data_IF_063562911811
#
_entry.id   IF_063562911811
#
_cell.length_a   1.000
_cell.length_b   1.000
_cell.length_c   1.000
_cell.angle_alpha   90.00
_cell.angle_beta   90.00
_cell.angle_gamma   90.00
#
_symmetry.space_group_name_H-M   'P 1'
#
loop_
_entity.id
_entity.type
_entity.pdbx_description
1 polymer ?
#
# COMPACT_ATOMS: atom_id res chain seq x y z
N UNK A 1 5.99 -36.45 -53.97
CA UNK A 1 4.11 -36.08 -53.24
C UNK A 1 4.64 -35.70 -51.69
N UNK A 2 4.72 -34.27 -51.75
CA UNK A 2 4.56 -33.73 -50.70
C UNK A 2 3.48 -33.37 -49.64
N UNK A 3 3.32 -34.37 -48.58
CA UNK A 3 2.20 -34.07 -46.90
C UNK A 3 3.03 -32.08 -46.60
N UNK A 4 1.90 -31.78 -47.48
CA UNK A 4 1.86 -30.11 -46.12
C UNK A 4 1.82 -30.44 -44.68
N UNK A 5 2.42 -29.74 -44.02
CA UNK A 5 1.95 -29.68 -42.49
C UNK A 5 1.18 -29.05 -42.49
N UNK A 6 -0.04 -30.26 -41.49
CA UNK A 6 -0.99 -29.65 -40.54
C UNK A 6 -0.74 -28.42 -39.90
N UNK A 7 -1.34 -27.15 -40.16
CA UNK A 7 -0.65 -26.18 -39.05
C UNK A 7 -1.76 -26.40 -37.92
N UNK A 8 -0.83 -25.84 -37.05
CA UNK A 8 -0.44 -26.14 -35.48
C UNK A 8 -1.84 -25.31 -34.86
N UNK A 9 -3.28 -26.13 -34.30
CA UNK A 9 -4.16 -25.37 -33.36
C UNK A 9 -3.68 -25.23 -32.07
N UNK A 10 -3.62 -23.81 -32.00
CA UNK A 10 -3.61 -22.65 -31.04
C UNK A 10 -4.65 -23.11 -30.78
N UNK A 11 -4.65 -23.57 -28.85
CA UNK A 11 -5.76 -23.86 -27.44
C UNK A 11 -6.28 -21.98 -27.56
N UNK A 12 -7.65 -22.12 -27.43
CA UNK A 12 -8.18 -21.01 -26.83
C UNK A 12 -8.06 -20.42 -25.48
N UNK A 13 -7.61 -19.34 -25.23
CA UNK A 13 -6.92 -19.14 -23.97
C UNK A 13 -8.28 -19.06 -23.38
N UNK A 14 -8.34 -19.42 -21.91
CA UNK A 14 -9.14 -19.88 -20.89
C UNK A 14 -10.35 -18.83 -20.26
N UNK A 15 -9.57 -17.46 -20.76
CA UNK A 15 -10.63 -16.48 -19.98
C UNK A 15 -11.35 -15.25 -21.12
N UNK A 16 -12.71 -15.80 -21.29
CA UNK A 16 -13.26 -15.29 -22.86
C UNK A 16 -14.04 -13.92 -22.04
N UNK A 17 -13.62 -12.95 -22.75
CA UNK A 17 -13.90 -11.81 -22.44
C UNK A 17 -15.15 -11.20 -23.82
N UNK A 18 -16.24 -11.42 -23.64
CA UNK A 18 -17.02 -11.10 -24.73
C UNK A 18 -17.60 -9.96 -24.53
N UNK A 19 -17.90 -9.09 -25.88
CA UNK A 19 -18.48 -7.62 -25.92
C UNK A 19 -18.86 -7.89 -27.33
N UNK A 20 -20.30 -6.88 -27.70
CA UNK A 20 -21.14 -6.66 -28.74
C UNK A 20 -19.79 -6.16 -29.93
N UNK A 21 -19.64 -6.57 -31.16
CA UNK A 21 -18.94 -5.83 -32.10
C UNK A 21 -18.88 -4.32 -32.58
N UNK A 22 -19.62 -3.84 -32.07
CA UNK A 22 -20.17 -2.52 -31.67
C UNK A 22 -20.77 -1.66 -30.80
N UNK A 23 -20.33 -0.44 -29.95
CA UNK A 23 -20.76 0.09 -28.80
C UNK A 23 -22.43 0.08 -28.89
N UNK A 24 -23.21 -0.05 -27.75
CA UNK A 24 -24.60 0.20 -27.73
C UNK A 24 -24.56 1.95 -27.25
N UNK A 25 -24.88 2.11 -28.64
CA UNK A 25 -25.00 3.78 -29.00
C UNK A 25 -25.01 4.54 -27.37
N UNK A 26 -23.62 4.42 -27.32
CA UNK A 26 -23.36 5.45 -26.22
C UNK A 26 -23.92 7.00 -26.50
N UNK A 27 -25.05 7.57 -25.14
CA UNK A 27 -25.25 8.87 -25.49
C UNK A 27 -24.16 9.87 -25.47
N UNK A 28 -24.48 10.62 -25.97
CA UNK A 28 -23.32 12.35 -26.33
C UNK A 28 -22.92 13.22 -25.01
N UNK A 29 -23.82 12.71 -24.19
CA UNK A 29 -23.76 13.70 -22.85
C UNK A 29 -23.09 13.04 -21.74
N UNK A 30 -24.24 11.59 -21.71
CA UNK A 30 -24.30 10.96 -19.95
C UNK A 30 -22.75 10.53 -20.23
N UNK A 31 -21.48 10.52 -20.43
CA UNK A 31 -20.42 10.30 -20.25
C UNK A 31 -19.46 11.27 -19.07
N UNK A 32 -19.96 12.27 -19.44
CA UNK A 32 -19.99 13.58 -18.45
C UNK A 32 -20.39 13.35 -16.49
N UNK A 33 -21.32 12.47 -16.70
CA UNK A 33 -22.03 12.28 -15.32
C UNK A 33 -21.61 11.17 -14.55
N UNK A 34 -20.95 9.58 -15.92
CA UNK A 34 -20.83 8.54 -15.29
C UNK A 34 -20.17 8.09 -14.14
N UNK A 35 -18.88 9.03 -14.00
CA UNK A 35 -17.92 9.60 -12.75
C UNK A 35 -18.98 9.43 -11.15
N UNK A 36 -19.77 10.04 -10.99
CA UNK A 36 -21.05 10.05 -10.07
C UNK A 36 -21.92 8.99 -10.02
N UNK A 37 -22.39 8.57 -11.27
CA UNK A 37 -23.31 7.38 -11.21
C UNK A 37 -22.97 5.68 -11.02
N UNK A 38 -21.13 5.61 -11.19
CA UNK A 38 -20.81 5.07 -10.68
C UNK A 38 -19.82 4.65 -9.19
N UNK A 39 -19.81 5.28 -8.42
CA UNK A 39 -19.51 6.32 -7.17
C UNK A 39 -20.03 4.98 -6.45
N UNK A 40 -21.44 4.43 -6.17
CA UNK A 40 -21.72 3.19 -5.59
C UNK A 40 -21.17 1.96 -5.77
N UNK A 41 -20.65 1.84 -7.04
CA UNK A 41 -19.95 0.85 -7.58
C UNK A 41 -18.83 0.71 -7.18
N UNK A 42 -17.73 1.53 -6.90
CA UNK A 42 -16.60 2.15 -6.54
C UNK A 42 -16.50 1.61 -5.00
N UNK A 43 -17.38 2.68 -4.68
CA UNK A 43 -17.27 1.77 -2.92
C UNK A 43 -17.52 0.34 -2.45
N UNK A 44 -18.43 -0.57 -3.22
CA UNK A 44 -18.64 -2.19 -2.94
C UNK A 44 -17.61 -2.57 -3.67
N UNK A 45 -17.09 -2.24 -4.65
CA UNK A 45 -15.76 -2.99 -5.54
C UNK A 45 -14.45 -2.43 -4.44
N UNK A 46 -14.29 -1.58 -3.77
CA UNK A 46 -12.66 -2.08 -2.86
C UNK A 46 -13.20 -2.79 -1.76
N UNK A 47 -14.26 -2.84 -1.18
CA UNK A 47 -14.73 -3.79 -0.83
C UNK A 47 -14.14 -5.48 -0.91
N UNK A 48 -14.98 -5.69 -2.19
CA UNK A 48 -15.05 -6.69 -3.36
C UNK A 48 -13.68 -7.42 -3.29
N UNK A 49 -12.55 -6.06 -3.70
CA UNK A 49 -11.34 -6.44 -4.00
C UNK A 49 -10.17 -6.75 -3.17
N UNK A 50 -10.62 -6.20 -2.05
CA UNK A 50 -9.78 -6.52 -0.69
C UNK A 50 -10.10 -7.99 -0.58
N UNK A 51 -11.95 -8.68 -0.19
CA UNK A 51 -12.08 -10.03 -0.09
C UNK A 51 -11.25 -10.72 -1.74
N UNK A 52 -11.22 -10.91 -2.59
CA UNK A 52 -10.57 -10.78 -3.23
C UNK A 52 -8.94 -11.96 -3.00
N UNK A 53 -8.70 -10.30 -2.54
CA UNK A 53 -7.04 -10.61 -2.38
C UNK A 53 -7.03 -11.62 -0.99
N UNK A 54 -7.38 -11.69 -0.30
CA UNK A 54 -7.48 -12.48 0.80
C UNK A 54 -7.95 -13.67 0.36
N UNK A 55 -8.92 -13.97 -0.89
CA UNK A 55 -9.47 -15.35 -0.68
C UNK A 55 -8.42 -15.96 -1.92
N UNK A 56 -7.65 -14.92 -2.54
CA UNK A 56 -6.31 -15.65 -3.40
C UNK A 56 -5.38 -15.68 -3.17
N UNK A 57 -5.01 -15.61 -1.69
CA UNK A 57 -4.12 -16.05 -1.00
C UNK A 57 -4.57 -17.76 -0.36
N UNK A 58 -5.76 -17.19 0.36
CA UNK A 58 -6.48 -18.67 0.49
C UNK A 58 -6.23 -19.93 -0.47
N UNK A 59 -6.79 -19.16 -1.65
CA UNK A 59 -6.20 -20.22 -3.12
C UNK A 59 -5.28 -20.22 -2.98
N UNK A 60 -4.08 -20.07 -2.80
CA UNK A 60 -2.91 -20.32 -3.39
C UNK A 60 -2.30 -21.32 -2.16
N UNK A 61 -2.85 -21.03 -0.71
CA UNK A 61 -2.36 -22.29 -0.23
C UNK A 61 -3.02 -23.57 -0.43
N UNK A 62 -4.26 -23.62 -1.36
CA UNK A 62 -5.02 -24.25 -1.23
C UNK A 62 -4.39 -25.42 -2.66
N UNK A 63 -4.16 -23.86 -3.57
CA UNK A 63 -3.38 -24.80 -4.88
C UNK A 63 -2.13 -25.30 -4.25
N UNK A 64 -1.22 -24.75 -3.55
CA UNK A 64 0.29 -25.95 -3.10
C UNK A 64 -0.20 -26.89 -2.37
N UNK A 65 -1.11 -27.17 -1.55
CA UNK A 65 -1.52 -28.21 -0.85
C UNK A 65 -2.00 -29.67 -1.26
N UNK A 66 -2.91 -29.24 -2.22
CA UNK A 66 -4.13 -29.79 -2.97
C UNK A 66 -4.18 -29.87 -4.65
N UNK A 67 -3.37 -28.82 -5.02
CA UNK A 67 -3.37 -28.64 -6.75
C UNK A 67 -4.69 -28.28 -7.23
N UNK A 68 -5.65 -28.09 -6.52
CA UNK A 68 -7.35 -27.40 -6.98
C UNK A 68 -7.21 -25.90 -6.56
N UNK A 69 -8.02 -25.29 -7.61
CA UNK A 69 -8.81 -24.29 -6.76
C UNK A 69 -9.83 -24.52 -6.01
N UNK A 70 -10.26 -24.34 -4.68
CA UNK A 70 -11.61 -24.17 -4.52
C UNK A 70 -12.34 -23.90 -4.82
N UNK A 71 -13.75 -24.09 -5.57
CA UNK A 71 -14.42 -23.80 -6.55
C UNK A 71 -15.62 -22.83 -5.78
N UNK A 72 -16.02 -22.61 -4.70
CA UNK A 72 -16.71 -21.33 -4.12
C UNK A 72 -15.63 -19.89 -4.34
N UNK A 73 -14.40 -20.29 -3.92
CA UNK A 73 -13.42 -19.10 -3.98
C UNK A 73 -13.17 -18.61 -5.81
N UNK A 74 -13.66 -19.36 -6.44
CA UNK A 74 -13.36 -19.28 -7.98
C UNK A 74 -14.80 -18.47 -8.70
N UNK A 75 -15.74 -19.10 -7.96
CA UNK A 75 -16.98 -18.30 -8.30
C UNK A 75 -17.04 -16.84 -7.72
N UNK A 76 -16.40 -16.68 -6.33
CA UNK A 76 -16.63 -15.34 -5.92
C UNK A 76 -15.50 -14.64 -6.48
N UNK A 77 -14.50 -14.87 -7.16
CA UNK A 77 -13.27 -14.11 -7.98
C UNK A 77 -13.61 -13.77 -9.27
N UNK A 78 -14.56 -14.55 -9.99
CA UNK A 78 -14.89 -14.47 -11.39
C UNK A 78 -15.87 -13.92 -11.26
N UNK A 79 -16.82 -14.14 -10.03
CA UNK A 79 -18.15 -12.69 -10.00
C UNK A 79 -17.78 -11.29 -9.70
N UNK A 80 -16.21 -10.95 -8.87
CA UNK A 80 -15.90 -9.48 -8.85
C UNK A 80 -15.75 -9.45 -10.45
N UNK A 81 -14.56 -9.85 -10.96
CA UNK A 81 -13.89 -9.66 -12.27
C UNK A 81 -15.04 -9.72 -12.65
N UNK A 82 -16.32 -10.35 -13.42
CA UNK A 82 -17.65 -10.15 -14.09
C UNK A 82 -18.23 -8.38 -13.86
N UNK A 83 -18.23 -7.93 -12.00
CA UNK A 83 -19.01 -7.00 -12.24
C UNK A 83 -17.95 -5.36 -12.01
N UNK A 84 -16.64 -6.12 -11.79
CA UNK A 84 -15.58 -4.83 -12.41
C UNK A 84 -15.59 -5.12 -14.14
N UNK A 85 -16.12 -6.04 -14.93
CA UNK A 85 -15.87 -5.44 -16.30
C UNK A 85 -17.56 -4.95 -16.97
N UNK A 86 -18.41 -5.43 -16.33
CA UNK A 86 -19.58 -4.38 -16.72
C UNK A 86 -19.38 -2.69 -16.26
N UNK A 87 -18.72 -2.60 -14.92
CA UNK A 87 -18.61 -1.30 -14.68
C UNK A 87 -17.56 -0.58 -15.47
N UNK A 88 -16.28 -0.80 -16.13
CA UNK A 88 -15.56 -0.79 -16.93
C UNK A 88 -16.29 -0.84 -18.37
N UNK A 89 -16.79 -1.68 -18.77
CA UNK A 89 -17.52 -1.65 -19.83
C UNK A 89 -18.78 -0.33 -19.79
N UNK A 90 -19.45 0.42 -19.12
CA UNK A 90 -20.01 1.29 -18.69
C UNK A 90 -19.07 2.68 -18.63
N UNK A 91 -18.09 2.55 -17.78
CA UNK A 91 -17.54 4.20 -17.39
C UNK A 91 -16.16 4.44 -18.43
N UNK A 92 -15.21 4.79 -17.32
CA UNK A 92 -13.81 5.21 -18.45
C UNK A 92 -12.94 4.20 -18.42
N UNK A 93 -13.67 2.93 -18.41
CA UNK A 93 -12.74 1.74 -18.93
C UNK A 93 -12.67 1.27 -20.36
N UNK A 94 -14.25 1.97 -21.41
CA UNK A 94 -14.46 1.55 -22.40
C UNK A 94 -15.68 2.72 -22.67
N UNK A 95 -16.11 3.28 -22.07
CA UNK A 95 -17.86 4.26 -22.41
C UNK A 95 -18.49 3.33 -23.28
N UNK A 96 -18.54 2.25 -23.38
CA UNK A 96 -19.42 1.72 -24.25
C UNK A 96 -20.68 1.42 -24.40
N UNK A 97 -21.54 1.47 -23.54
CA UNK A 97 -22.89 1.15 -23.02
C UNK A 97 -23.36 2.65 -22.24
N UNK A 98 -24.78 2.44 -22.13
CA UNK A 98 -25.39 3.32 -21.18
C UNK A 98 -26.38 2.98 -20.13
N UNK A 99 -26.50 1.35 -20.08
CA UNK A 99 -26.82 0.45 -19.47
C UNK A 99 -26.32 0.36 -18.48
N UNK A 100 -27.00 0.77 -17.18
CA UNK A 100 -26.58 1.17 -15.58
C UNK A 100 -26.25 -0.87 -15.47
N UNK A 101 -24.99 -0.61 -15.12
CA UNK A 101 -24.35 -2.10 -13.99
C UNK A 101 -25.20 -2.72 -12.97
N UNK A 102 -25.99 -3.68 -13.26
CA UNK A 102 -26.57 -4.45 -12.38
C UNK A 102 -25.03 -4.77 -10.68
N UNK A 103 -25.83 -4.93 -9.61
CA UNK A 103 -25.32 -5.14 -8.52
C UNK A 103 -25.07 -6.45 -8.47
N UNK A 104 -24.49 -7.49 -9.03
CA UNK A 104 -24.28 -8.49 -8.85
C UNK A 104 -23.10 -9.19 -9.16
N UNK A 105 -23.18 -10.61 -8.63
CA UNK A 105 -21.30 -10.90 -8.76
C UNK A 105 -22.01 -12.31 -9.86
N UNK A 106 -23.19 -12.34 -10.11
CA UNK A 106 -23.71 -13.62 -11.14
C UNK A 106 -23.63 -13.16 -12.27
N UNK A 107 -23.41 -14.13 -13.70
CA UNK A 107 -23.94 -13.91 -15.21
C UNK A 107 -24.93 -13.26 -15.20
N UNK A 108 -25.07 -12.25 -16.19
CA UNK A 108 -25.85 -11.60 -16.79
C UNK A 108 -26.13 -11.80 -18.24
N UNK A 109 -26.87 -12.52 -18.63
CA UNK A 109 -26.95 -12.97 -20.11
C UNK A 109 -27.51 -11.57 -21.36
N UNK A 110 -28.35 -10.74 -20.66
CA UNK A 110 -28.43 -9.96 -21.61
C UNK A 110 -27.60 -8.78 -21.28
N UNK A 111 -26.54 -8.59 -20.41
CA UNK A 111 -25.69 -7.20 -20.50
C UNK A 111 -24.73 -7.66 -21.16
N UNK A 112 -24.02 -6.34 -22.35
CA UNK A 112 -23.53 -6.52 -23.55
C UNK A 112 -22.33 -6.97 -22.59
N UNK A 113 -21.56 -6.50 -21.97
CA UNK A 113 -20.53 -7.17 -21.36
C UNK A 113 -20.45 -8.50 -20.23
N UNK A 114 -20.05 -9.30 -20.97
CA UNK A 114 -19.60 -10.63 -20.42
C UNK A 114 -18.07 -11.12 -20.63
N UNK A 115 -18.11 -12.12 -19.40
CA UNK A 115 -16.39 -12.60 -18.98
C UNK A 115 -16.76 -14.06 -18.40
N UNK A 116 -16.88 -14.74 -18.72
CA UNK A 116 -16.39 -16.06 -18.68
C UNK A 116 -14.69 -16.87 -18.44
N UNK A 117 -14.87 -17.71 -17.75
CA UNK A 117 -13.66 -17.86 -17.20
C UNK A 117 -13.77 -19.61 -17.03
N UNK A 118 -12.73 -20.21 -17.88
CA UNK A 118 -13.12 -22.21 -17.24
C UNK A 118 -11.89 -22.43 -16.13
N UNK A 119 -12.84 -23.32 -15.68
CA UNK A 119 -12.42 -23.46 -14.44
C UNK A 119 -11.01 -24.87 -14.41
N UNK A 120 -10.39 -24.25 -14.25
CA UNK A 120 -8.98 -25.24 -14.39
C UNK A 120 -8.91 -26.94 -13.24
N UNK A 121 -9.30 -27.78 -13.62
CA UNK A 121 -8.85 -28.99 -12.78
C UNK A 121 -7.98 -29.20 -12.31
N UNK A 122 -6.94 -28.83 -12.75
CA UNK A 122 -5.49 -28.81 -11.85
C UNK A 122 -4.96 -27.75 -12.55
N UNK A 123 -4.37 -27.33 -11.07
CA UNK A 123 -3.19 -26.55 -11.32
C UNK A 123 -1.58 -26.97 -10.68
N UNK A 124 -0.58 -26.13 -11.80
CA UNK A 124 0.51 -26.97 -11.05
C UNK A 124 1.26 -26.06 -9.63
N UNK A 125 1.93 -26.71 -8.98
CA UNK A 125 1.64 -26.45 -7.31
C UNK A 125 3.21 -25.31 -7.36
N UNK A 126 4.37 -25.71 -8.18
CA UNK A 126 5.21 -24.86 -7.69
C UNK A 126 5.73 -23.01 -8.91
N UNK A 127 4.51 -23.57 -9.99
CA UNK A 127 4.77 -22.26 -10.61
C UNK A 127 3.67 -21.48 -10.03
N UNK A 128 2.60 -21.96 -9.30
CA UNK A 128 1.67 -21.07 -8.19
C UNK A 128 2.26 -19.87 -7.47
N UNK A 129 3.59 -20.42 -7.20
CA UNK A 129 4.24 -19.28 -5.97
C UNK A 129 5.03 -18.36 -6.66
N UNK A 130 5.33 -18.75 -8.15
CA UNK A 130 6.51 -18.23 -8.98
C UNK A 130 5.18 -17.30 -10.16
N UNK A 131 4.15 -17.86 -10.44
CA UNK A 131 3.69 -16.75 -11.36
C UNK A 131 3.39 -15.53 -11.37
N UNK A 132 2.60 -15.75 -10.23
CA UNK A 132 1.70 -14.34 -9.49
C UNK A 132 2.45 -13.28 -9.40
N UNK A 133 3.79 -13.04 -9.28
CA UNK A 133 4.67 -12.16 -9.01
C UNK A 133 5.67 -11.69 -10.01
N UNK A 134 6.35 -13.00 -10.49
CA UNK A 134 7.46 -12.93 -10.85
C UNK A 134 6.80 -12.68 -12.58
N UNK A 135 6.45 -14.21 -12.90
CA UNK A 135 5.96 -14.18 -14.26
C UNK A 135 5.29 -13.07 -15.33
N UNK A 136 4.34 -12.61 -13.88
CA UNK A 136 3.45 -11.43 -14.45
C UNK A 136 4.27 -10.34 -14.02
N UNK A 137 5.37 -10.18 -13.79
CA UNK A 137 6.13 -9.15 -13.71
C UNK A 137 6.58 -7.87 -14.69
N UNK A 138 6.71 -9.08 -16.21
CA UNK A 138 6.52 -7.94 -17.43
C UNK A 138 5.58 -7.07 -17.47
N UNK A 139 4.30 -7.87 -17.29
CA UNK A 139 2.79 -6.87 -17.74
C UNK A 139 2.80 -6.65 -16.60
N UNK A 140 2.93 -5.99 -15.30
CA UNK A 140 3.07 -5.41 -14.39
C UNK A 140 3.66 -4.02 -14.51
N UNK A 141 4.77 -4.18 -15.21
CA UNK A 141 5.38 -3.27 -15.72
C UNK A 141 4.91 -2.23 -16.70
N UNK A 142 4.27 -3.30 -17.97
CA UNK A 142 3.83 -2.74 -18.95
C UNK A 142 2.06 -1.96 -18.48
N UNK A 143 1.56 -2.03 -17.77
CA UNK A 143 -0.17 -2.11 -17.05
C UNK A 143 0.61 -0.73 -16.10
N UNK A 144 1.72 -0.85 -15.17
CA UNK A 144 2.61 0.31 -14.61
C UNK A 144 2.63 1.30 -15.61
N UNK A 145 3.80 1.04 -16.11
CA UNK A 145 3.90 2.22 -17.26
C UNK A 145 2.57 2.71 -18.09
N UNK A 146 1.77 2.28 -18.52
CA UNK A 146 0.80 2.55 -19.19
C UNK A 146 -0.62 2.91 -18.57
N UNK A 147 -0.34 2.90 -17.16
CA UNK A 147 -0.80 3.84 -16.00
C UNK A 147 -0.55 4.97 -15.16
N UNK A 148 1.25 5.32 -15.54
CA UNK A 148 1.78 5.76 -14.91
C UNK A 148 2.71 6.55 -15.93
N UNK A 149 2.71 6.55 -16.95
CA UNK A 149 3.23 7.54 -17.93
C UNK A 149 3.06 9.11 -17.65
N UNK A 150 2.34 9.74 -16.86
CA UNK A 150 2.39 10.82 -16.69
C UNK A 150 3.10 11.71 -15.41
N UNK A 151 3.75 10.72 -14.87
CA UNK A 151 4.10 11.18 -13.41
C UNK A 151 5.67 11.35 -13.43
N UNK A 152 6.55 10.81 -14.30
CA UNK A 152 7.64 10.78 -14.22
C UNK A 152 8.17 13.27 -15.06
N UNK A 153 7.06 12.73 -16.19
CA UNK A 153 7.03 14.44 -16.88
C UNK A 153 6.82 15.74 -15.72
N UNK A 154 6.13 15.07 -14.83
CA UNK A 154 5.78 15.92 -13.88
C UNK A 154 6.42 16.94 -12.91
N UNK A 155 7.80 15.97 -12.07
CA UNK A 155 8.73 15.95 -11.24
C UNK A 155 10.00 17.23 -12.26
N UNK A 156 10.20 17.11 -13.86
CA UNK A 156 10.95 18.46 -14.39
C UNK A 156 10.09 19.86 -14.30
N UNK A 157 8.60 20.07 -13.95
CA UNK A 157 8.47 21.31 -14.02
C UNK A 157 7.53 21.17 -12.94
N UNK A 158 8.28 21.96 -12.14
CA UNK A 158 8.33 22.45 -10.52
C UNK A 158 6.80 22.76 -10.28
N UNK A 159 5.33 22.44 -10.74
CA UNK A 159 4.40 23.29 -11.05
C UNK A 159 2.86 22.12 -11.00
N UNK A 160 2.07 22.43 -9.88
CA UNK A 160 0.86 21.52 -9.86
C UNK A 160 0.36 20.02 -9.47
N UNK A 161 0.09 19.89 -8.25
CA UNK A 161 0.37 18.92 -7.34
C UNK A 161 -1.40 18.33 -8.30
N UNK A 162 -1.81 18.31 -9.55
CA UNK A 162 -3.41 18.17 -10.16
C UNK A 162 -3.13 17.83 -11.48
N UNK A 163 -2.14 16.94 -11.83
CA UNK A 163 -2.35 15.95 -12.76
C UNK A 163 -3.10 15.14 -12.55
N UNK A 164 -4.14 15.26 -13.00
CA UNK A 164 -5.16 14.38 -13.13
C UNK A 164 -4.57 12.46 -13.40
N UNK A 165 -4.67 11.55 -12.84
CA UNK A 165 -3.79 10.35 -13.25
C UNK A 165 -4.44 9.48 -13.98
N UNK A 166 -4.35 9.84 -15.03
CA UNK A 166 -5.36 9.46 -16.23
C UNK A 166 -4.30 8.79 -17.65
N UNK A 167 -3.47 7.51 -16.77
CA UNK A 167 -2.80 6.68 -17.74
C UNK A 167 -3.85 6.34 -19.24
N UNK A 168 -3.16 5.75 -19.91
CA UNK A 168 -3.18 5.28 -20.98
C UNK A 168 -4.73 4.69 -21.92
N UNK A 169 -5.22 4.39 -20.63
CA UNK A 169 -6.84 4.18 -20.26
C UNK A 169 -7.84 5.32 -20.63
N UNK A 170 -7.61 6.13 -19.58
CA UNK A 170 -7.95 7.14 -19.49
C UNK A 170 -8.11 8.03 -20.36
N UNK A 171 -6.90 8.42 -20.74
CA UNK A 171 -6.58 9.29 -22.62
C UNK A 171 -7.67 8.61 -23.35
N UNK A 172 -7.18 7.56 -23.97
CA UNK A 172 -7.93 6.86 -24.92
C UNK A 172 -9.43 6.86 -24.82
N UNK A 173 -10.05 6.74 -23.52
CA UNK A 173 -11.42 6.91 -23.26
C UNK A 173 -11.96 8.36 -23.10
N UNK A 174 -10.99 9.35 -22.59
CA UNK A 174 -11.17 10.79 -22.67
C UNK A 174 -11.71 11.51 -24.46
N UNK A 175 -10.93 10.76 -25.37
CA UNK A 175 -10.40 10.83 -26.44
C UNK A 175 -11.98 10.46 -27.38
N UNK A 176 -12.40 8.96 -26.35
CA UNK A 176 -13.80 8.09 -26.98
C UNK A 176 -14.80 9.20 -26.79
N UNK A 177 -14.83 10.01 -25.77
CA UNK A 177 -15.66 11.06 -25.00
C UNK A 177 -15.94 12.08 -25.70
N UNK A 178 -14.65 12.81 -26.20
CA UNK A 178 -14.93 13.91 -26.84
C UNK A 178 -15.33 14.01 -28.27
N UNK A 179 -15.20 12.77 -28.85
CA UNK A 179 -15.86 12.11 -30.10
C UNK A 179 -16.81 12.03 -30.12
N UNK A 180 -17.40 11.04 -29.30
CA UNK A 180 -18.98 10.92 -29.20
C UNK A 180 -19.79 12.27 -28.42
N UNK A 181 -19.00 13.59 -28.21
CA UNK A 181 -19.77 14.88 -27.56
C UNK A 181 -20.24 15.63 -28.53
N UNK A 182 -18.68 15.52 -29.61
CA UNK A 182 -19.24 16.30 -31.22
C UNK A 182 -19.65 15.89 -32.06
N UNK A 183 -18.95 15.04 -32.71
CA UNK A 183 -19.94 13.64 -33.77
C UNK A 183 -21.15 12.84 -33.30
N UNK A 184 -21.20 12.43 -32.18
CA UNK A 184 -22.23 11.54 -31.64
C UNK A 184 -22.04 10.41 -32.07
N UNK A 185 -20.68 10.03 -32.66
CA UNK A 185 -20.32 8.71 -32.46
C UNK A 185 -19.13 8.08 -32.04
N UNK A 186 -18.89 6.83 -31.55
CA UNK A 186 -18.12 5.99 -31.55
C UNK A 186 -16.94 5.78 -32.44
N UNK A 187 -15.31 6.77 -31.82
CA UNK A 187 -14.20 5.72 -33.34
C UNK A 187 -14.63 4.38 -33.02
N UNK A 188 -14.19 3.47 -33.83
CA UNK A 188 -14.39 1.98 -34.16
C UNK A 188 -12.80 1.21 -34.16
N UNK A 189 -11.89 2.32 -34.40
CA UNK A 189 -10.56 1.51 -33.88
C UNK A 189 -10.25 1.97 -32.68
N UNK A 190 -10.71 3.24 -31.97
CA UNK A 190 -10.42 3.50 -30.43
C UNK A 190 -11.34 2.19 -29.45
N UNK A 191 -12.59 2.17 -29.87
CA UNK A 191 -13.77 0.95 -29.43
C UNK A 191 -13.01 -0.50 -29.67
N UNK A 192 -12.11 -1.23 -30.92
CA UNK A 192 -11.75 -2.22 -30.99
C UNK A 192 -10.20 -2.04 -29.69
N UNK A 193 -9.25 -0.92 -29.80
CA UNK A 193 -8.20 -0.43 -28.69
C UNK A 193 -8.07 -1.01 -27.29
N UNK A 194 -9.65 -0.50 -26.97
CA UNK A 194 -10.16 -0.49 -25.67
C UNK A 194 -10.64 -1.46 -25.40
N UNK A 195 -11.27 -2.31 -26.44
CA UNK A 195 -12.01 -3.73 -25.72
C UNK A 195 -10.84 -4.83 -25.86
N UNK A 196 -9.54 -4.39 -26.44
CA UNK A 196 -8.66 -5.36 -26.49
C UNK A 196 -7.63 -5.02 -25.48
N UNK A 197 -6.99 -3.93 -24.98
CA UNK A 197 -6.64 -4.20 -23.66
C UNK A 197 -7.47 -4.33 -22.24
N UNK A 198 -8.66 -3.95 -22.19
CA UNK A 198 -9.39 -4.85 -21.77
C UNK A 198 -9.21 -6.38 -21.40
N UNK A 199 -9.47 -7.16 -23.08
CA UNK A 199 -9.12 -8.65 -22.85
C UNK A 199 -8.01 -8.71 -22.50
N UNK A 200 -6.82 -8.42 -22.78
CA UNK A 200 -5.64 -8.29 -22.25
C UNK A 200 -5.33 -8.31 -20.43
N UNK A 201 -5.76 -7.30 -20.34
CA UNK A 201 -5.95 -7.12 -18.74
C UNK A 201 -6.77 -8.19 -18.11
N UNK A 202 -7.49 -8.32 -18.70
CA UNK A 202 -8.30 -9.82 -17.60
C UNK A 202 -7.60 -10.97 -18.18
N UNK A 203 -6.37 -11.38 -18.98
CA UNK A 203 -6.32 -12.81 -19.10
C UNK A 203 -4.66 -12.64 -18.31
N UNK A 204 -4.26 -11.32 -17.96
CA UNK A 204 -2.89 -11.27 -16.90
C UNK A 204 -3.61 -11.49 -15.69
N UNK A 205 -5.41 -10.32 -14.96
CA UNK A 205 -5.64 -10.40 -14.34
C UNK A 205 -6.04 -12.59 -13.64
N UNK A 206 -6.63 -12.76 -14.38
CA UNK A 206 -7.25 -14.14 -14.33
C UNK A 206 -5.35 -15.32 -13.78
N UNK A 207 -4.29 -15.04 -14.80
CA UNK A 207 -3.47 -15.42 -14.44
C UNK A 207 -2.90 -15.59 -12.90
N UNK A 208 -2.60 -14.10 -12.37
CA UNK A 208 -2.03 -13.33 -11.80
C UNK A 208 -2.60 -14.14 -10.40
N UNK A 209 -3.78 -14.33 -10.21
CA UNK A 209 -5.16 -14.69 -9.46
C UNK A 209 -5.35 -16.31 -9.54
N UNK A 210 -4.31 -16.49 -9.89
CA UNK A 210 -3.71 -18.19 -10.19
C UNK A 210 -5.10 -19.18 -10.93
N UNK A 211 -5.99 -18.62 -11.75
CA UNK A 211 -7.34 -18.95 -12.33
C UNK A 211 -6.52 -19.93 -13.62
N UNK A 212 -5.33 -19.62 -14.52
CA UNK A 212 -4.78 -20.39 -15.38
C UNK A 212 -3.26 -20.73 -14.97
N UNK A 213 -2.74 -21.54 -15.49
CA UNK A 213 -1.35 -22.05 -15.80
C UNK A 213 -0.70 -21.25 -17.12
N UNK A 214 -1.81 -21.26 -18.24
CA UNK A 214 -1.39 -20.28 -19.33
C UNK A 214 -0.87 -19.39 -19.20
N UNK A 215 0.59 -19.05 -19.87
CA UNK A 215 0.90 -17.18 -19.92
C UNK A 215 -0.03 -16.64 -20.69
N UNK A 216 -0.56 -15.28 -19.97
CA UNK A 216 -0.83 -14.18 -21.13
C UNK A 216 -0.17 -14.08 -22.26
N UNK A 217 -0.61 -14.08 -23.73
CA UNK A 217 -0.18 -14.09 -24.56
C UNK A 217 -0.43 -12.12 -24.74
N UNK A 218 1.19 -11.45 -25.29
CA UNK A 218 0.69 -9.94 -25.77
C UNK A 218 0.27 -9.61 -26.53
N UNK A 219 -0.53 -9.72 -26.74
CA UNK A 219 -1.68 -9.68 -27.59
C UNK A 219 -2.95 -8.90 -27.59
N UNK A 220 -3.29 -7.96 -28.11
CA UNK A 220 -4.74 -7.07 -27.78
C UNK A 220 -5.81 -7.76 -28.09
N UNK A 221 -5.79 -8.46 -29.12
CA UNK A 221 -7.03 -8.82 -30.10
C UNK A 221 -7.88 -8.34 -29.90
N UNK A 222 -7.67 -7.04 -30.57
CA UNK A 222 -8.85 -5.87 -31.36
C UNK A 222 -9.53 -6.84 -32.41
N UNK A 223 -10.87 -6.35 -32.51
CA UNK A 223 -11.82 -6.48 -32.43
C UNK A 223 -13.30 -7.39 -32.53
N UNK A 224 -14.41 -7.17 -32.99
CA UNK A 224 -15.80 -8.02 -32.60
C UNK A 224 -15.84 -9.59 -33.38
N UNK A 225 -15.05 -10.31 -33.18
CA UNK A 225 -15.27 -11.27 -33.42
C UNK A 225 -14.99 -11.95 -31.89
N UNK A 226 -15.89 -12.99 -31.90
CA UNK A 226 -15.90 -14.33 -30.91
C UNK A 226 -14.68 -14.60 -31.33
N UNK A 227 -13.67 -14.59 -29.87
CA UNK A 227 -12.23 -15.26 -29.78
C UNK A 227 -12.62 -16.73 -30.58
N UNK A 228 -11.63 -16.25 -32.13
CA UNK A 228 -11.85 -17.31 -33.19
C UNK A 228 -12.36 -18.83 -32.36
N UNK A 229 -13.63 -19.17 -32.23
CA UNK A 229 -14.34 -20.27 -32.40
C UNK A 229 -13.15 -21.36 -33.59
N UNK A 230 -11.83 -21.59 -33.66
CA UNK A 230 -11.38 -22.23 -34.45
C UNK A 230 -12.56 -23.45 -34.90
N UNK A 231 -12.89 -22.85 -35.79
CA UNK A 231 -14.10 -23.53 -36.61
C UNK A 231 -13.78 -25.53 -36.83
N UNK A 232 -11.98 -25.75 -36.53
CA UNK A 232 -11.80 -26.76 -36.66
C UNK A 232 -11.91 -27.67 -35.35
N UNK A 233 -12.44 -27.21 -34.23
CA UNK A 233 -12.76 -28.32 -32.64
C UNK A 233 -13.97 -28.79 -33.23
N UNK A 234 -14.41 -30.38 -33.36
CA UNK A 234 -16.09 -30.37 -32.62
C UNK A 234 -16.33 -29.99 -31.60
N UNK A 235 -17.21 -29.33 -31.31
CA UNK A 235 -18.05 -28.82 -30.10
C UNK A 235 -17.42 -29.63 -28.65
N UNK A 236 -16.94 -29.67 -28.05
CA UNK A 236 -16.24 -30.82 -27.00
C UNK A 236 -17.51 -30.36 -26.25
N UNK A 237 -18.41 -31.86 -26.05
CA UNK A 237 -20.13 -31.92 -25.52
C UNK A 237 -19.26 -31.02 -24.04
N UNK A 238 -20.71 -30.16 -24.26
CA UNK A 238 -19.95 -29.26 -22.71
C UNK A 238 -20.66 -29.95 -21.63
N UNK A 239 -19.16 -30.51 -20.99
CA UNK A 239 -19.06 -31.48 -19.66
C UNK A 239 -19.78 -30.38 -18.93
N UNK A 240 -20.89 -30.80 -18.39
CA UNK A 240 -21.86 -30.05 -17.66
C UNK A 240 -20.55 -29.52 -16.39
N UNK A 241 -20.52 -28.14 -16.38
CA UNK A 241 -19.86 -27.47 -15.37
C UNK A 241 -20.34 -27.92 -13.97
N UNK A 242 -19.16 -28.31 -13.20
CA UNK A 242 -19.76 -29.26 -11.83
C UNK A 242 -20.98 -27.60 -11.06
N UNK A 243 -21.91 -28.07 -10.39
CA UNK A 243 -22.95 -27.03 -10.37
C UNK A 243 -22.16 -26.13 -9.52
N UNK A 244 -22.37 -24.31 -9.71
CA UNK A 244 -21.61 -23.25 -9.70
C UNK A 244 -21.95 -23.03 -8.14
N UNK A 245 -20.83 -22.13 -6.86
CA UNK A 245 -21.32 -21.86 -5.54
C UNK A 245 -22.58 -20.93 -6.29
N UNK A 246 -23.12 -20.59 -5.24
CA UNK A 246 -24.46 -19.96 -5.04
C UNK A 246 -24.09 -18.68 -4.01
N UNK A 247 -23.72 -17.64 -4.38
CA UNK A 247 -23.44 -16.68 -3.85
C UNK A 247 -24.78 -15.69 -3.76
N UNK A 248 -25.27 -15.44 -2.25
CA UNK A 248 -25.79 -15.12 -2.09
C UNK A 248 -25.31 -13.31 -0.80
N UNK A 249 -26.15 -12.41 -0.21
CA UNK A 249 -26.18 -11.03 -0.03
C UNK A 249 -25.19 -11.67 1.37
N UNK A 250 -25.94 -12.73 2.23
CA UNK A 250 -25.20 -12.93 3.16
C UNK A 250 -23.80 -13.74 3.43
N UNK A 251 -23.51 -14.58 2.78
CA UNK A 251 -22.28 -15.23 2.54
C UNK A 251 -21.19 -14.14 1.61
N UNK A 252 -21.74 -13.42 0.95
CA UNK A 252 -20.25 -12.51 0.32
C UNK A 252 -20.19 -11.25 1.43
N UNK A 253 -21.19 -11.08 2.47
CA UNK A 253 -21.35 -9.90 3.25
C UNK A 253 -20.21 -10.44 4.32
N UNK A 254 -20.35 -11.58 5.05
CA UNK A 254 -19.53 -12.62 5.86
C UNK A 254 -18.45 -12.33 5.03
N UNK A 255 -17.93 -12.99 4.22
CA UNK A 255 -16.38 -12.85 3.26
C UNK A 255 -16.03 -11.83 3.51
N UNK A 256 -16.70 -10.53 2.71
CA UNK A 256 -15.97 -9.34 2.76
C UNK A 256 -15.58 -8.68 4.13
N UNK A 257 -16.67 -8.49 5.41
CA UNK A 257 -16.42 -8.67 6.96
C UNK A 257 -15.30 -8.86 7.19
N UNK A 258 -15.27 -10.37 7.08
CA UNK A 258 -14.05 -11.45 7.59
C UNK A 258 -13.15 -11.13 6.74
N UNK A 259 -12.72 -10.60 5.82
CA UNK A 259 -11.50 -9.97 4.79
C UNK A 259 -10.92 -9.03 5.64
N UNK A 260 -12.02 -7.87 5.41
CA UNK A 260 -11.50 -6.49 6.38
C UNK A 260 -10.81 -6.97 7.96
N UNK A 261 -11.51 -7.81 8.56
CA UNK A 261 -10.84 -7.85 9.94
C UNK A 261 -9.51 -8.48 10.10
N UNK A 262 -9.22 -9.88 8.77
CA UNK A 262 -7.99 -10.16 8.65
C UNK A 262 -7.16 -8.98 8.24
N UNK A 263 -7.02 -7.85 7.33
CA UNK A 263 -6.41 -7.21 6.84
C UNK A 263 -5.70 -6.35 7.83
N UNK A 264 -6.64 -5.68 8.54
CA UNK A 264 -6.49 -4.95 9.82
C UNK A 264 -6.34 -5.56 11.15
N UNK A 265 -5.98 -7.06 11.16
CA UNK A 265 -5.53 -8.14 11.86
C UNK A 265 -4.30 -7.98 12.31
N UNK A 266 -3.42 -8.66 10.60
CA UNK A 266 -2.54 -8.44 10.08
C UNK A 266 -2.04 -6.74 10.62
N UNK A 267 -2.15 -6.00 9.96
CA UNK A 267 -1.37 -4.37 10.54
C UNK A 267 -1.10 -4.25 11.90
N UNK A 268 -2.44 -4.31 12.56
CA UNK A 268 -2.28 -4.51 13.74
C UNK A 268 -1.44 -5.12 15.00
N UNK A 269 -1.47 -6.52 14.74
CA UNK A 269 -0.11 -7.90 14.97
C UNK A 269 1.51 -7.38 14.68
N UNK A 270 1.47 -6.93 13.17
CA UNK A 270 2.52 -6.23 12.81
C UNK A 270 3.23 -5.26 13.57
N UNK A 271 2.02 -4.03 13.59
CA UNK A 271 2.53 -3.25 14.63
C UNK A 271 3.16 -3.13 15.89
N UNK A 272 2.18 -4.22 16.28
CA UNK A 272 2.24 -4.13 18.11
C UNK A 272 3.40 -5.12 17.97
N UNK A 273 3.55 -6.28 17.25
CA UNK A 273 4.84 -6.64 17.41
C UNK A 273 6.42 -6.17 17.44
N UNK A 274 6.53 -5.34 16.22
CA UNK A 274 7.40 -4.35 16.29
C UNK A 274 7.76 -3.87 17.45
N UNK A 275 6.79 -2.79 18.24
CA UNK A 275 6.74 -2.52 19.21
C UNK A 275 7.36 -3.04 20.71
N UNK A 276 6.93 -3.99 20.65
CA UNK A 276 6.97 -5.51 21.44
C UNK A 276 8.50 -6.28 21.57
N UNK A 277 9.21 -6.00 19.95
CA UNK A 277 10.79 -6.39 19.72
C UNK A 277 11.11 -5.64 20.30
N UNK A 278 11.10 -3.99 20.59
CA UNK A 278 11.79 -2.99 20.83
C UNK A 278 12.50 -3.32 22.35
N UNK A 279 13.73 -2.29 22.33
CA UNK A 279 14.88 -3.21 22.97
C UNK A 279 14.21 -2.94 24.68
N UNK A 280 15.18 -4.43 25.54
CA UNK A 280 14.40 -4.17 26.53
C UNK A 280 14.69 -3.54 27.98
N UNK A 281 15.65 -2.25 26.88
CA UNK A 281 16.50 -1.53 27.64
C UNK A 281 15.30 -0.38 28.65
N UNK A 282 14.40 -0.26 27.40
CA UNK A 282 12.89 0.35 27.93
C UNK A 282 12.80 1.56 27.26
N UNK A 283 13.98 2.37 26.19
CA UNK A 283 14.53 3.44 25.84
C UNK A 283 13.87 3.58 24.63
N UNK A 284 12.83 4.79 24.06
CA UNK A 284 12.93 4.48 22.51
C UNK A 284 14.10 5.54 22.38
N UNK A 285 15.08 5.20 21.31
CA UNK A 285 16.49 6.10 21.06
C UNK A 285 16.30 6.72 19.84
N UNK A 286 16.53 7.79 19.71
CA UNK A 286 16.82 8.60 18.43
C UNK A 286 18.13 8.24 17.50
N UNK A 287 18.04 8.12 16.71
CA UNK A 287 19.00 8.42 15.56
C UNK A 287 20.04 8.87 16.58
N UNK A 288 21.42 8.65 16.16
CA UNK A 288 22.98 9.32 16.17
C UNK A 288 23.22 10.51 15.58
N UNK A 289 23.19 11.48 16.21
CA UNK A 289 23.30 12.75 15.24
C UNK A 289 24.84 13.46 15.84
N UNK A 290 25.27 13.48 14.78
CA UNK A 290 27.29 13.53 14.79
C UNK A 290 27.04 15.45 14.73
N UNK A 291 27.70 16.02 15.77
CA UNK A 291 27.69 17.45 15.60
C UNK A 291 29.37 18.24 16.18
N UNK A 292 29.08 18.99 14.93
CA UNK A 292 30.67 19.45 14.60
C UNK A 292 30.71 21.24 14.74
N UNK A 293 30.66 21.58 15.48
CA UNK A 293 30.78 22.98 15.84
C UNK A 293 31.98 23.65 16.21
N UNK A 294 32.61 25.01 15.75
CA UNK A 294 33.40 25.64 15.99
C UNK A 294 33.47 26.36 17.32
N UNK A 295 31.99 26.34 17.80
CA UNK A 295 31.93 27.06 19.13
C UNK A 295 32.91 26.50 20.08
N UNK A 296 32.08 27.22 21.87
CA UNK A 296 32.84 26.41 22.60
C UNK A 296 31.87 25.53 23.60
N UNK A 297 30.32 25.36 22.73
CA UNK A 297 29.54 24.84 23.11
C UNK A 297 28.14 24.32 22.21
N UNK A 298 27.08 23.00 22.61
CA UNK A 298 26.67 23.15 21.48
C UNK A 298 25.15 22.99 22.35
N UNK A 299 23.87 23.86 21.69
CA UNK A 299 22.79 23.53 22.78
C UNK A 299 21.53 23.10 22.27
N UNK A 300 20.77 23.05 22.44
CA UNK A 300 19.48 22.56 21.77
C UNK A 300 18.54 23.98 22.31
N UNK A 301 17.69 24.15 20.75
CA UNK A 301 16.36 24.68 21.64
C UNK A 301 15.57 24.32 22.30
N UNK A 302 15.11 25.48 23.22
CA UNK A 302 14.43 25.50 24.36
C UNK A 302 13.11 24.79 23.94
N UNK A 303 12.64 23.43 24.29
CA UNK A 303 12.16 22.48 23.89
C UNK A 303 11.44 22.38 25.21
N UNK A 304 10.46 23.41 24.69
CA UNK A 304 8.61 23.69 25.12
C UNK A 304 7.98 21.54 25.50
N UNK A 305 8.30 21.35 26.47
CA UNK A 305 7.29 20.22 26.83
C UNK A 305 6.12 20.63 27.86
N UNK A 306 5.01 20.86 26.75
CA UNK A 306 3.38 21.17 27.30
C UNK A 306 2.40 20.21 26.84
N UNK A 307 1.66 20.15 27.93
CA UNK A 307 0.23 19.47 27.78
C UNK A 307 0.09 18.20 28.16
N UNK A 308 -0.97 17.76 28.73
CA UNK A 308 -1.41 16.29 29.44
C UNK A 308 -0.52 15.24 28.90
N UNK A 309 -0.17 15.56 28.05
CA UNK A 309 0.57 14.15 27.13
C UNK A 309 1.51 14.36 27.77
N UNK A 310 2.35 14.67 28.40
CA UNK A 310 3.83 14.83 28.79
C UNK A 310 3.68 13.80 30.33
N UNK A 311 3.10 14.50 30.87
CA UNK A 311 3.01 13.37 32.28
C UNK A 311 2.57 12.66 32.30
N UNK A 312 2.13 11.52 31.59
CA UNK A 312 1.33 10.63 30.94
C UNK A 312 2.49 9.52 30.08
N UNK A 313 3.03 10.48 29.25
CA UNK A 313 3.83 9.50 27.94
C UNK A 313 5.21 9.37 27.97
N UNK A 314 6.14 10.43 28.65
CA UNK A 314 7.14 10.16 28.91
C UNK A 314 7.51 10.03 30.25
N UNK A 315 8.45 9.14 30.35
CA UNK A 315 9.10 8.78 31.78
C UNK A 315 10.56 9.65 32.22
N UNK A 316 11.49 8.67 31.41
CA UNK A 316 12.86 9.27 31.91
C UNK A 316 13.40 9.13 30.26
N UNK A 317 14.22 10.53 30.66
CA UNK A 317 14.47 11.39 29.04
C UNK A 317 16.70 11.06 29.66
N UNK A 318 16.46 10.16 28.67
CA UNK A 318 18.64 9.90 28.56
C UNK A 318 18.84 10.39 27.48
N UNK A 319 20.32 11.82 27.83
CA UNK A 319 20.55 11.88 26.51
C UNK A 319 22.32 11.50 27.08
N UNK A 320 22.61 10.96 25.50
CA UNK A 320 23.82 10.71 25.29
C UNK A 320 25.06 11.33 24.40
N UNK A 321 26.24 11.74 25.26
CA UNK A 321 27.28 12.07 24.20
C UNK A 321 28.48 11.29 24.27
N UNK A 322 28.87 11.49 23.18
CA UNK A 322 30.65 11.08 22.97
C UNK A 322 31.20 11.92 22.25
N UNK A 323 32.55 12.18 22.52
CA UNK A 323 33.64 13.22 21.73
C UNK A 323 33.92 12.19 20.42
N UNK A 324 33.79 12.79 19.57
CA UNK A 324 34.12 11.53 17.96
C UNK A 324 35.99 12.09 17.91
N UNK A 325 36.66 12.66 18.40
CA UNK A 325 38.39 12.94 18.46
C UNK A 325 38.81 12.18 19.94
N UNK A 326 37.63 11.28 20.81
CA UNK A 326 38.30 10.67 21.81
C UNK A 326 38.59 11.67 23.16
N UNK A 327 38.36 12.82 22.80
CA UNK A 327 38.44 14.39 23.84
C UNK A 327 37.04 13.93 25.32
N UNK A 328 37.45 14.76 26.65
CA UNK A 328 36.44 14.38 27.08
C UNK A 328 35.21 15.37 26.83
N UNK A 329 33.94 14.97 26.94
CA UNK A 329 32.57 15.99 26.60
C UNK A 329 32.22 16.02 27.80
N UNK A 330 31.59 16.94 28.22
CA UNK A 330 30.47 17.65 29.57
C UNK A 330 28.98 17.37 28.31
N UNK A 331 27.92 16.96 29.28
CA UNK A 331 27.07 16.85 28.69
C UNK A 331 25.97 17.27 30.29
N UNK A 332 24.94 18.19 29.84
CA UNK A 332 24.05 18.27 31.10
C UNK A 332 22.50 18.89 30.62
N UNK A 333 21.78 18.80 31.31
CA UNK A 333 20.23 19.13 30.99
C UNK A 333 19.90 20.04 32.19
N UNK A 334 19.20 21.38 31.93
CA UNK A 334 19.03 22.61 32.68
C UNK A 334 17.95 23.00 32.14
N UNK A 335 16.98 24.00 33.02
CA UNK A 335 16.28 24.09 32.75
C UNK A 335 16.48 25.48 32.04
N UNK A 336 15.81 25.81 30.49
CA UNK A 336 16.26 26.73 29.53
C UNK A 336 16.15 28.50 29.81
N UNK A 337 15.55 28.70 31.37
CA UNK A 337 16.67 29.95 31.55
C UNK A 337 17.74 30.14 31.79
N UNK A 338 17.74 28.91 32.82
CA UNK A 338 19.48 28.97 33.65
C UNK A 338 20.77 28.65 32.88
N UNK A 339 20.11 27.23 31.62
CA UNK A 339 21.51 27.25 30.47
C UNK A 339 21.40 28.40 29.69
N UNK A 340 19.92 29.05 29.34
CA UNK A 340 20.71 30.11 28.57
C UNK A 340 21.22 31.71 29.31
N UNK A 341 21.02 31.43 30.11
CA UNK A 341 21.52 32.46 30.87
C UNK A 341 23.40 32.44 31.03
N UNK A 342 23.28 30.98 31.42
CA UNK A 342 25.27 30.86 31.53
C UNK A 342 26.05 30.74 30.01
N UNK A 343 24.83 30.29 29.17
CA UNK A 343 25.55 30.83 27.78
C UNK A 343 25.08 31.90 27.58
N UNK A 344 25.02 32.92 28.17
CA UNK A 344 24.79 34.59 27.64
C UNK A 344 25.87 34.70 27.63
N UNK A 345 26.22 35.42 26.08
CA UNK A 345 27.58 36.03 25.81
C UNK A 345 28.97 34.71 25.41
N UNK A 346 28.56 33.46 25.84
CA UNK A 346 29.06 32.41 25.20
C UNK A 346 29.09 32.03 23.32
N UNK A 347 29.99 32.23 22.69
CA UNK A 347 30.09 31.23 21.24
C UNK A 347 30.05 30.06 21.31
N UNK A 348 28.64 29.68 20.76
CA UNK A 348 27.81 28.40 20.90
C UNK A 348 26.86 28.07 19.54
N UNK A 349 26.47 27.07 19.09
CA UNK A 349 26.01 26.39 18.50
C UNK A 349 24.45 26.33 18.62
N UNK A 350 23.07 27.31 18.28
CA UNK A 350 21.75 26.28 18.76
C UNK A 350 21.40 25.32 17.68
N UNK A 351 21.14 24.02 18.11
CA UNK A 351 20.51 23.30 17.15
C UNK A 351 19.09 23.59 16.62
N UNK A 352 18.61 23.56 16.24
CA UNK A 352 16.85 23.58 15.46
C UNK A 352 16.34 22.82 14.91
N UNK A 353 15.86 22.23 15.49
CA UNK A 353 14.85 20.54 15.03
C UNK A 353 15.53 19.54 14.92
N UNK A 354 15.12 18.37 14.48
CA UNK A 354 15.53 17.17 14.62
C UNK A 354 16.29 17.06 13.27
N UNK A 355 16.65 17.82 12.11
CA UNK A 355 17.22 17.79 10.85
C UNK A 355 18.34 18.15 11.05
N UNK A 356 20.00 18.01 10.91
CA UNK A 356 20.75 18.95 10.61
C UNK A 356 20.76 20.43 9.55
N UNK A 357 21.02 21.05 9.67
CA UNK A 357 21.43 21.98 8.20
C UNK A 357 20.54 23.60 9.25
N UNK A 358 19.95 23.37 10.39
CA UNK A 358 19.18 24.67 10.73
C UNK A 358 20.19 25.24 11.93
N UNK A 359 21.53 25.07 12.11
CA UNK A 359 22.13 25.49 13.08
C UNK A 359 22.32 26.78 13.15
N UNK A 360 21.84 27.46 14.38
CA UNK A 360 22.20 28.77 14.93
C UNK A 360 23.15 29.60 15.48
N UNK A 361 24.01 29.95 14.66
CA UNK A 361 25.41 30.30 15.62
C UNK A 361 25.88 31.23 16.43
N UNK A 362 25.97 31.23 17.51
CA UNK A 362 25.34 32.42 18.63
C UNK A 362 27.37 33.17 18.88
N UNK A 363 27.40 34.42 18.44
CA UNK A 363 29.17 34.82 18.90
C UNK A 363 28.84 35.22 19.67
N UNK A 364 30.37 34.97 20.30
CA UNK A 364 30.38 35.01 21.93
C UNK A 364 31.90 34.68 22.47
N UNK A 365 32.56 35.06 23.96
CA UNK A 365 33.23 34.62 24.23
C UNK A 365 33.81 33.21 24.67
N UNK A 366 34.71 33.08 25.24
CA UNK A 366 35.17 31.51 26.13
C UNK A 366 34.12 31.70 27.41
N UNK A 367 33.64 30.39 28.11
CA UNK A 367 32.54 30.23 29.06
C UNK A 367 33.30 30.93 30.13
N UNK A 368 33.02 31.72 30.92
CA UNK A 368 33.59 32.38 32.40
C UNK A 368 33.96 31.63 33.62
N UNK A 369 32.79 30.39 33.30
CA UNK A 369 33.19 29.23 34.49
C UNK A 369 32.74 27.67 33.31
N UNK A 370 33.67 26.77 34.46
CA UNK A 370 33.41 25.68 33.39
C UNK A 370 32.45 25.07 33.88
N UNK A 371 31.80 24.51 33.06
CA UNK A 371 30.15 23.98 33.34
C UNK A 371 30.65 22.54 34.77
N UNK A 372 30.90 22.50 35.21
CA UNK A 372 31.44 21.49 36.78
C UNK A 372 30.93 22.31 37.72
N UNK A 373 31.96 23.65 37.39
CA UNK A 373 31.65 24.27 38.46
C UNK A 373 30.42 25.11 38.42
N UNK A 374 29.72 25.07 38.18
CA UNK A 374 28.26 25.51 38.09
C UNK A 374 27.07 24.71 38.38
N UNK A 375 26.27 25.46 39.76
CA UNK A 375 25.18 24.26 40.17
C UNK A 375 23.66 24.52 39.81
N UNK A 376 24.03 24.76 38.20
CA UNK A 376 22.88 25.23 37.24
C UNK A 376 21.84 23.93 36.75
N UNK A 377 22.91 22.99 36.44
CA UNK A 377 21.94 21.64 36.10
C UNK A 377 21.68 20.78 36.72
N UNK A 378 20.53 20.41 36.11
CA UNK A 378 19.47 19.37 36.80
C UNK A 378 19.88 18.21 36.95
N UNK A 379 21.15 17.45 35.60
CA UNK A 379 21.89 16.35 35.83
C UNK A 379 22.75 16.65 34.98
N UNK A 380 24.08 16.70 35.34
CA UNK A 380 24.88 16.11 34.33
C UNK A 380 26.59 15.34 34.61
N UNK A 381 26.98 14.68 33.45
CA UNK A 381 27.64 14.12 33.29
C UNK A 381 29.07 14.66 32.78
N UNK A 382 30.55 14.64 32.72
CA UNK A 382 31.50 14.82 31.94
C UNK A 382 32.62 13.78 32.47
N UNK A 383 33.70 13.39 31.24
CA UNK A 383 34.58 12.63 31.23
C UNK A 383 34.90 11.79 29.90
N UNK A 384 35.91 11.21 29.50
CA UNK A 384 36.25 10.24 28.59
C UNK A 384 35.07 9.52 28.39
N UNK A 385 35.07 9.46 26.82
CA UNK A 385 33.62 8.68 26.10
C UNK A 385 32.44 8.50 26.03
N UNK A 386 31.76 7.72 26.04
CA UNK A 386 30.43 7.91 26.00
C UNK A 386 29.43 8.28 27.35
N UNK A 387 29.25 9.40 27.65
CA UNK A 387 28.44 10.41 28.69
C UNK A 387 27.43 10.19 28.83
N UNK A 388 26.82 9.68 29.78
CA UNK A 388 25.38 9.54 30.22
C UNK A 388 24.48 10.50 30.64
N UNK A 389 23.46 11.10 30.57
CA UNK A 389 22.46 11.80 31.78
C UNK A 389 21.27 11.56 31.93
N UNK A 390 20.19 11.64 32.88
CA UNK A 390 19.36 11.08 33.07
C UNK A 390 17.85 11.76 33.93
N UNK A 391 17.14 12.21 33.22
CA UNK A 391 16.69 13.03 33.92
C UNK A 391 14.83 12.68 34.19
N UNK A 392 14.18 12.53 34.99
CA UNK A 392 12.38 12.53 34.96
C UNK A 392 11.66 13.56 33.89
N UNK A 393 11.39 12.94 33.01
CA UNK A 393 10.60 14.34 32.23
C UNK A 393 9.31 15.26 33.03
N UNK A 394 9.59 16.22 33.08
CA UNK A 394 8.71 16.97 33.60
C UNK A 394 8.14 18.28 33.20
N UNK A 395 6.65 18.66 33.66
CA UNK A 395 6.29 20.15 32.14
C UNK A 395 7.13 21.06 32.55
N UNK A 396 8.02 22.01 31.33
CA UNK A 396 8.52 22.99 31.34
C UNK A 396 10.05 22.97 30.13
N UNK A 397 10.71 24.34 30.37
CA UNK A 397 11.69 24.59 28.99
C UNK A 397 12.51 24.14 29.60
N UNK A 398 13.36 23.37 28.26
CA UNK A 398 14.77 22.41 29.02
C UNK A 398 15.39 22.70 27.48
N UNK A 399 16.94 22.54 28.04
CA UNK A 399 18.02 22.83 26.94
C UNK A 399 18.82 22.09 27.37
N UNK A 400 19.70 21.15 26.62
CA UNK A 400 20.54 20.15 26.59
C UNK A 400 21.93 20.95 26.21
N UNK A 401 22.76 21.14 26.77
CA UNK A 401 24.44 21.37 26.75
C UNK A 401 25.20 20.51 26.42
N UNK A 402 26.14 20.47 25.42
CA UNK A 402 27.41 19.58 25.47
C UNK A 402 28.26 20.21 25.00
N UNK A 403 29.27 20.07 25.13
CA UNK A 403 30.47 21.20 25.27
C UNK A 403 31.82 20.56 26.21
N UNK A 404 33.11 20.76 25.70
CA UNK A 404 33.98 19.95 25.78
C UNK A 404 34.60 20.61 27.70
N UNK A 405 35.18 19.71 28.00
CA UNK A 405 35.34 19.57 30.04
C UNK A 405 36.25 20.67 29.70
N UNK A 406 37.42 21.30 29.73
CA UNK A 406 37.93 22.19 29.53
C UNK A 406 37.78 23.63 29.21
N UNK A 407 36.38 23.51 28.53
CA UNK A 407 36.28 24.79 28.25
C UNK A 407 37.13 25.34 26.44
N UNK A 408 37.61 23.99 26.12
CA UNK A 408 38.12 24.97 24.86
C UNK A 408 36.38 25.08 23.66
N UNK A 409 37.53 25.45 22.51
CA UNK A 409 36.50 25.68 21.41
C UNK A 409 36.88 24.61 20.46
N UNK A 410 35.78 24.34 19.93
CA UNK A 410 35.23 23.08 19.11
C UNK A 410 35.21 22.14 19.38
N UNK A 411 33.97 21.79 19.37
CA UNK A 411 32.80 20.53 19.81
C UNK A 411 32.12 19.56 18.56
N UNK A 412 33.12 18.53 18.77
CA UNK A 412 32.90 16.82 17.86
C UNK A 412 32.44 16.30 18.83
N UNK A 413 31.02 15.77 18.75
CA UNK A 413 30.21 14.69 19.27
C UNK A 413 28.84 14.37 18.70
N UNK A 414 29.13 12.69 18.92
CA UNK A 414 27.84 11.82 18.59
C UNK A 414 26.99 11.80 20.14
N UNK A 415 25.48 12.62 19.34
CA UNK A 415 24.61 13.03 20.18
C UNK A 415 23.77 12.02 19.91
N UNK A 416 22.73 10.95 20.94
CA UNK A 416 21.60 10.60 20.91
C UNK A 416 20.50 10.88 22.20
N UNK A 417 19.64 11.06 21.81
CA UNK A 417 18.34 11.29 23.09
C UNK A 417 17.42 10.30 22.99
N UNK A 418 17.26 9.39 24.05
CA UNK A 418 16.37 8.42 24.56
C UNK A 418 15.19 8.87 25.32
N UNK A 419 14.34 8.24 25.33
CA UNK A 419 13.10 8.75 26.39
C UNK A 419 12.11 7.35 26.81
N UNK A 420 11.66 6.45 28.16
CA UNK A 420 11.27 6.14 28.22
C UNK A 420 9.94 5.90 27.98
N UNK A 421 8.69 5.60 27.27
CA UNK A 421 7.08 5.27 27.05
C UNK A 421 6.67 4.35 27.96
N UNK A 422 5.90 4.84 29.16
CA UNK A 422 5.33 3.49 29.93
C UNK A 422 3.89 2.96 29.32
N UNK A 423 3.26 3.88 28.15
CA UNK A 423 2.08 3.52 27.68
C UNK A 423 2.26 3.08 26.37
N UNK A 424 3.44 2.62 25.91
CA UNK A 424 3.81 2.15 24.50
C UNK A 424 3.64 0.25 24.67
N UNK A 425 4.80 0.06 25.68
CA UNK A 425 4.10 -1.55 26.31
C UNK A 425 3.14 -2.20 26.24
N UNK A 426 2.02 -1.48 27.05
CA UNK A 426 0.70 -1.93 27.35
C UNK A 426 -0.02 -1.76 25.98
N UNK A 427 0.09 -0.49 25.44
CA UNK A 427 -0.41 -0.01 24.19
C UNK A 427 0.12 -1.49 22.77
N UNK A 428 1.37 -1.58 22.54
CA UNK A 428 1.51 -2.80 21.59
C UNK A 428 0.99 -3.92 22.08
N UNK A 429 0.58 -4.39 23.89
CA UNK A 429 0.24 -5.93 24.01
C UNK A 429 -1.60 -5.57 23.97
N UNK A 430 -2.02 -4.54 23.56
CA UNK A 430 -3.41 -4.23 23.05
C UNK A 430 -3.87 -4.33 21.91
N UNK A 431 -2.62 -3.65 20.84
CA UNK A 431 -2.65 -3.75 19.84
C UNK A 431 -2.37 -5.58 19.27
N UNK A 432 -1.49 -5.98 19.44
CA UNK A 432 -1.61 -7.50 19.44
C UNK A 432 -2.60 -8.54 19.43
N UNK A 433 -3.43 -7.91 20.98
CA UNK A 433 -4.10 -8.92 21.49
C UNK A 433 -5.77 -8.36 20.20
N UNK A 434 -5.88 -7.52 19.83
CA UNK A 434 -6.88 -6.97 18.99
C UNK A 434 -6.54 -7.92 18.40
N UNK A 435 -5.24 -7.60 17.62
CA UNK A 435 -5.04 -8.16 15.91
C UNK A 435 -5.25 -9.31 15.85
N UNK A 436 -4.52 -10.14 16.61
CA UNK A 436 -5.10 -11.85 16.58
C UNK A 436 -6.47 -12.16 16.69
N UNK A 437 -7.51 -11.03 17.73
CA UNK A 437 -8.97 -11.46 17.90
C UNK A 437 -9.63 -11.34 16.22
N UNK A 438 -9.02 -10.22 15.65
CA UNK A 438 -9.56 -9.77 14.31
C UNK A 438 -8.91 -10.67 13.23
N UNK A 439 -8.09 -11.29 13.37
CA UNK A 439 -7.61 -12.31 12.41
C UNK A 439 -8.41 -14.17 12.50
N UNK A 440 -8.38 -14.14 13.80
CA UNK A 440 -9.35 -15.37 14.32
C UNK A 440 -10.82 -15.41 13.88
N UNK A 441 -11.43 -13.99 14.40
CA UNK A 441 -12.92 -13.97 14.10
C UNK A 441 -13.21 -14.12 12.19
N UNK A 442 -11.91 -13.30 12.05
CA UNK A 442 -12.11 -12.88 10.19
C UNK A 442 -11.70 -13.79 9.36
N UNK A 443 -10.43 -14.98 9.95
CA UNK A 443 -10.86 -16.23 9.45
C UNK A 443 -11.88 -16.95 9.34
N UNK A 444 -12.71 -16.72 10.31
CA UNK A 444 -13.81 -17.70 10.70
C UNK A 444 -15.05 -17.55 10.14
N UNK A 445 -15.58 -15.93 10.03
CA UNK A 445 -16.29 -15.68 9.32
C UNK A 445 -15.71 -15.77 7.66
N UNK A 446 -14.80 -15.81 7.13
CA UNK A 446 -14.72 -16.10 6.13
C UNK A 446 -14.93 -17.33 6.00
N UNK A 447 -14.31 -18.50 6.22
CA UNK A 447 -14.40 -20.02 6.06
C UNK A 447 -15.99 -20.36 6.38
N UNK A 448 -16.61 -19.85 6.83
CA UNK A 448 -18.28 -19.74 7.19
C UNK A 448 -19.01 -19.42 5.78
N UNK A 449 -18.68 -18.46 6.09
CA UNK A 449 -19.11 -17.64 4.69
C UNK A 449 -18.80 -18.76 2.85
N UNK A 450 -17.37 -18.91 2.96
CA UNK A 450 -17.14 -19.68 1.51
C UNK A 450 -18.20 -20.98 1.91
N UNK A 451 -18.48 -21.41 3.09
CA UNK A 451 -18.30 -23.24 3.10
C UNK A 451 -20.21 -23.21 2.82
N UNK A 452 -20.60 -21.51 3.25
CA UNK A 452 -22.26 -21.74 2.80
C UNK A 452 -22.75 -20.97 1.90
N UNK A 453 -22.05 -20.49 0.99
CA UNK A 453 -21.91 -20.60 -0.62
C UNK A 453 -21.52 -21.92 -0.69
N UNK A 454 -20.91 -23.04 -0.67
CA UNK A 454 -20.79 -24.70 -0.96
C UNK A 454 -21.67 -25.00 -0.94
N UNK A 455 -22.42 -25.18 0.45
CA UNK A 455 -23.53 -25.87 0.87
C UNK A 455 -25.29 -25.16 0.23
N UNK A 456 -24.76 -24.12 -0.06
CA UNK A 456 -26.24 -23.77 -0.97
C UNK A 456 -26.92 -24.85 -2.54
N UNK A 457 -25.67 -25.73 -2.52
CA UNK A 457 -26.89 -26.60 -3.41
C UNK A 457 -28.19 -27.46 -3.28
N UNK A 458 -28.85 -27.61 -4.28
CA UNK A 458 -29.89 -28.34 -4.16
C UNK A 458 -29.40 -29.33 -4.26
N UNK A 459 -29.83 -30.44 -3.49
CA UNK A 459 -29.29 -32.05 -3.70
C UNK A 459 -30.35 -32.28 -4.95
#
# INVERSE_FOLDING_TARGET
MTQVLAAGTVPAYPIHLTAPPRPDRPSRWLWLVKWLLIVPHLVLLVFLWAAFAVLSVVALVSILATGRYPRAIFDFNVGVMRWSWRVSYYSYGALATDRYPPFTLADVPDYPARLDVDYPERLSRGQALVKWWLLALPHYLILGAASYAAVRLADRVGEADLVWQTGLVGMLTLIAGFALLFTGHYPQGLYDLLIGISRWVMRVTGYAALMTDTYPPFRLDQGGQVEPQDTSYPPVAAQPAPPAATWTAGPVTAVVAGAFAVVLGLGLTTTGGVLVAAPEDGYVTSPTLTVDSPGYAVATEAALLEGTAVDEALGLVRVRAEATDGDEVFVGIADARDALAYLAGVRHTVLRGALPGNDLQRPGAQPATLPQQTAIWLASSSGPGRQAVEVEARPGSWVVVVMPTDGSAGVRADVDVASTLPWLRPAAGGLLTVGVLLLLGGAAAVALGVRSASDGQPR
#
